data_IF_642366568446
#
_entry.id   IF_642366568446
#
_cell.length_a   1.000
_cell.length_b   1.000
_cell.length_c   1.000
_cell.angle_alpha   90.00
_cell.angle_beta   90.00
_cell.angle_gamma   90.00
#
_symmetry.space_group_name_H-M   'P 1'
#
loop_
_entity.id
_entity.type
_entity.pdbx_description
1 polymer ?
#
# COMPACT_ATOMS: atom_id res chain seq x y z
N UNK A 1 -22.51 -23.00 -4.71
CA UNK A 1 -21.34 -22.58 -4.56
C UNK A 1 -20.56 -23.49 -4.16
N UNK A 2 -18.82 -23.55 -4.47
CA UNK A 2 -17.89 -24.21 -4.04
C UNK A 2 -17.21 -23.96 -2.88
N UNK A 3 -17.42 -24.71 -1.76
CA UNK A 3 -16.91 -24.70 -0.71
C UNK A 3 -15.79 -24.20 -0.81
N UNK A 4 -15.61 -23.13 -0.10
CA UNK A 4 -13.89 -22.61 0.18
C UNK A 4 -13.25 -22.75 1.66
N UNK A 5 -12.15 -22.62 2.17
CA UNK A 5 -11.42 -22.79 3.05
C UNK A 5 -10.83 -21.20 2.91
N UNK A 6 -10.86 -20.98 4.28
CA UNK A 6 -10.45 -19.54 5.23
C UNK A 6 -9.89 -19.52 5.82
N UNK A 7 -8.92 -19.09 5.84
CA UNK A 7 -7.64 -19.04 7.09
C UNK A 7 -7.73 -17.51 7.46
N UNK A 8 -8.55 -17.54 8.95
CA UNK A 8 -7.68 -16.16 9.66
C UNK A 8 -6.51 -16.49 9.96
N UNK A 9 -5.63 -15.43 9.59
CA UNK A 9 -4.36 -14.73 10.02
C UNK A 9 -4.19 -14.63 11.12
N UNK A 10 -2.89 -15.04 11.71
CA UNK A 10 -2.97 -13.82 13.31
C UNK A 10 -2.23 -12.79 13.30
N UNK A 11 -2.10 -11.90 14.29
CA UNK A 11 -1.53 -10.36 14.00
C UNK A 11 -2.56 -9.61 13.22
N UNK A 12 -2.23 -8.49 13.62
CA UNK A 12 -3.14 -7.22 13.14
C UNK A 12 -2.74 -6.44 12.24
N UNK A 13 -3.55 -6.32 11.21
CA UNK A 13 -2.52 -5.71 9.64
C UNK A 13 -3.14 -4.03 9.97
N UNK A 14 -2.31 -3.14 8.87
CA UNK A 14 -2.84 -2.01 8.63
C UNK A 14 -2.63 -1.54 7.02
N UNK A 15 -3.64 -0.65 6.39
CA UNK A 15 -3.62 0.00 5.22
C UNK A 15 -3.08 0.98 5.27
N UNK A 16 -1.61 1.47 4.59
CA UNK A 16 -1.04 2.59 5.18
C UNK A 16 -1.16 3.62 3.49
N UNK A 17 -0.80 4.52 3.28
CA UNK A 17 -1.09 5.30 2.25
C UNK A 17 0.80 6.43 2.32
N UNK A 18 1.43 6.75 1.49
CA UNK A 18 2.06 7.77 1.20
C UNK A 18 1.40 8.88 -0.36
N UNK A 19 1.36 10.06 0.06
CA UNK A 19 1.46 10.63 -1.45
C UNK A 19 2.64 11.10 -1.96
N UNK A 20 2.89 10.39 -3.20
CA UNK A 20 4.22 10.46 -3.94
C UNK A 20 4.59 12.29 -4.51
N UNK A 21 3.20 12.76 -4.62
CA UNK A 21 3.61 14.41 -5.13
C UNK A 21 4.03 15.74 -3.91
N UNK A 22 4.24 15.24 -2.91
CA UNK A 22 4.53 16.52 -1.84
C UNK A 22 5.59 16.60 -1.60
N UNK A 23 6.49 17.64 -2.41
CA UNK A 23 7.61 18.66 -2.38
C UNK A 23 8.19 19.59 -3.73
N UNK A 24 6.84 20.01 -4.21
CA UNK A 24 7.84 21.38 -5.23
C UNK A 24 7.09 22.52 -5.29
N UNK A 25 6.49 22.75 -3.76
CA UNK A 25 6.30 24.40 -3.13
C UNK A 25 6.39 25.19 -2.18
N UNK A 26 7.20 24.89 -1.63
CA UNK A 26 7.62 25.89 -1.43
C UNK A 26 9.18 25.76 -1.46
N UNK A 27 9.95 27.23 -2.27
CA UNK A 27 11.16 27.90 -2.37
C UNK A 27 11.66 28.26 -3.37
N UNK A 28 10.40 29.63 -4.18
CA UNK A 28 10.59 30.20 -5.15
C UNK A 28 10.99 32.10 -4.66
N UNK A 29 10.69 31.85 -3.34
CA UNK A 29 10.40 33.50 -3.39
C UNK A 29 11.60 33.85 -2.17
N UNK A 30 12.80 33.43 -2.44
CA UNK A 30 13.84 34.14 -1.46
C UNK A 30 15.02 34.46 -2.60
N UNK A 31 15.19 35.38 -3.06
CA UNK A 31 16.96 35.82 -3.45
C UNK A 31 16.35 36.60 -5.10
N UNK A 32 15.98 37.57 -5.06
CA UNK A 32 16.10 38.43 -5.99
C UNK A 32 16.04 39.82 -5.99
N UNK A 33 16.67 40.48 -4.92
CA UNK A 33 17.25 41.67 -4.29
C UNK A 33 18.73 41.69 -3.69
N UNK A 34 19.72 41.15 -4.79
CA UNK A 34 20.80 42.14 -4.74
C UNK A 34 21.57 42.44 -6.34
N UNK A 35 21.78 43.67 -6.24
CA UNK A 35 22.99 44.73 -6.80
C UNK A 35 22.90 44.36 -8.26
N UNK A 36 22.33 45.17 -9.27
CA UNK A 36 22.91 45.92 -10.38
C UNK A 36 24.15 46.44 -9.72
N UNK A 37 25.28 46.27 -10.44
CA UNK A 37 26.35 46.81 -11.32
C UNK A 37 27.63 45.73 -11.31
N UNK A 38 27.84 45.71 -12.55
CA UNK A 38 29.44 45.50 -13.11
C UNK A 38 29.44 45.45 -14.68
N UNK A 39 30.61 46.40 -15.15
CA UNK A 39 30.64 46.17 -16.30
C UNK A 39 31.20 45.24 -17.19
N UNK A 40 31.01 45.02 -18.19
CA UNK A 40 31.82 44.41 -19.49
C UNK A 40 33.34 44.56 -19.75
N UNK A 41 33.69 43.85 -20.10
CA UNK A 41 34.79 42.93 -21.15
C UNK A 41 35.03 41.56 -21.44
N UNK A 42 35.18 40.91 -22.30
CA UNK A 42 35.65 39.97 -22.82
C UNK A 42 35.81 38.48 -23.00
N UNK A 43 35.38 37.87 -23.98
CA UNK A 43 35.69 36.99 -24.71
C UNK A 43 35.67 35.49 -24.56
N UNK A 44 35.36 34.97 -25.36
CA UNK A 44 35.08 33.48 -26.18
C UNK A 44 35.66 32.47 -25.58
N UNK A 45 34.20 31.31 -25.84
CA UNK A 45 34.12 29.95 -25.81
C UNK A 45 34.85 28.96 -25.18
N UNK A 46 33.94 28.16 -23.93
CA UNK A 46 33.84 27.02 -23.86
C UNK A 46 32.67 26.50 -23.53
N UNK A 47 32.70 25.21 -23.83
CA UNK A 47 32.07 23.80 -23.67
C UNK A 47 30.95 23.63 -23.38
N UNK A 48 29.97 23.47 -24.08
CA UNK A 48 28.58 22.82 -23.42
C UNK A 48 28.87 21.20 -22.48
N UNK A 49 28.31 21.94 -21.71
CA UNK A 49 27.30 20.62 -21.17
C UNK A 49 28.05 19.34 -20.39
N UNK A 50 28.05 19.17 -19.24
CA UNK A 50 27.29 18.08 -18.41
C UNK A 50 27.41 18.64 -16.73
N UNK A 51 26.17 19.32 -16.67
CA UNK A 51 26.27 19.29 -14.77
C UNK A 51 25.56 18.07 -14.36
N UNK A 52 26.73 17.03 -13.79
CA UNK A 52 26.60 15.99 -12.93
C UNK A 52 26.39 16.49 -11.89
N UNK A 53 25.03 15.90 -11.58
CA UNK A 53 24.69 16.23 -9.97
C UNK A 53 24.00 17.81 -9.59
N UNK A 54 22.66 17.85 -9.17
CA UNK A 54 22.11 18.22 -8.08
C UNK A 54 20.46 17.72 -8.04
N UNK A 55 19.84 16.45 -8.21
CA UNK A 55 18.84 16.64 -8.14
C UNK A 55 18.64 16.69 -6.19
N UNK A 56 18.08 17.99 -5.79
CA UNK A 56 17.39 18.39 -4.73
C UNK A 56 16.54 17.25 -4.11
N UNK A 57 17.15 16.28 -3.55
CA UNK A 57 15.91 15.62 -2.43
C UNK A 57 15.13 16.54 -1.40
N UNK A 58 14.25 17.02 -1.78
CA UNK A 58 13.61 17.58 -0.39
C UNK A 58 12.23 16.95 -0.53
N UNK A 59 12.03 16.23 0.39
CA UNK A 59 11.14 16.19 1.41
C UNK A 59 9.82 15.57 1.63
N UNK A 60 9.59 14.36 0.49
CA UNK A 60 8.85 13.47 0.29
C UNK A 60 10.02 12.10 1.59
N UNK A 61 9.23 11.87 2.93
CA UNK A 61 10.05 10.19 3.44
C UNK A 61 9.10 9.43 2.64
N UNK A 62 10.12 8.98 1.65
CA UNK A 62 10.06 7.44 1.11
C UNK A 62 9.92 6.64 2.23
N UNK A 63 9.02 5.57 2.22
CA UNK A 63 9.63 4.55 3.37
C UNK A 63 10.25 3.97 2.82
N UNK A 64 11.28 3.24 3.62
CA UNK A 64 12.28 2.07 3.99
C UNK A 64 11.29 0.90 3.24
N UNK A 65 10.97 0.85 2.04
CA UNK A 65 10.53 -0.47 1.70
C UNK A 65 11.51 -1.55 1.93
N UNK A 66 12.83 -1.43 2.15
CA UNK A 66 13.69 -2.70 1.98
C UNK A 66 12.77 -3.10 3.64
N UNK A 67 13.04 -2.43 4.55
CA UNK A 67 12.67 -3.17 6.04
C UNK A 67 11.27 -3.92 5.68
N UNK A 68 10.32 -3.86 4.98
CA UNK A 68 9.10 -4.43 5.01
C UNK A 68 9.09 -5.77 4.33
N UNK A 69 10.19 -5.88 3.05
CA UNK A 69 10.69 -7.42 3.07
C UNK A 69 11.30 -8.12 3.64
N UNK A 70 12.14 -7.37 4.74
CA UNK A 70 12.77 -8.37 5.79
C UNK A 70 12.32 -8.91 6.93
N UNK A 71 10.91 -8.68 6.95
CA UNK A 71 10.11 -9.06 7.57
C UNK A 71 9.95 -10.93 7.85
N UNK A 72 10.11 -11.42 6.73
CA UNK A 72 10.08 -13.03 6.11
C UNK A 72 8.77 -13.43 6.25
N UNK A 73 7.78 -14.34 6.80
CA UNK A 73 7.09 -14.92 5.97
C UNK A 73 5.91 -14.37 6.15
N UNK A 74 5.70 -12.78 6.48
CA UNK A 74 4.44 -12.03 6.34
C UNK A 74 3.94 -11.82 5.22
N UNK A 75 2.38 -11.57 5.26
CA UNK A 75 1.78 -11.09 4.39
C UNK A 75 2.20 -9.60 4.30
N UNK A 76 2.62 -9.16 2.93
CA UNK A 76 2.84 -8.03 2.74
C UNK A 76 2.38 -7.50 1.14
N UNK A 77 1.64 -6.39 0.92
CA UNK A 77 1.34 -5.91 -0.57
C UNK A 77 1.81 -4.53 -0.57
N UNK A 78 3.02 -4.15 -1.29
CA UNK A 78 3.23 -2.51 -2.12
C UNK A 78 2.60 -2.51 -3.27
N UNK A 79 1.64 -1.63 -3.19
CA UNK A 79 1.03 -0.74 -4.45
C UNK A 79 1.29 0.28 -4.82
N UNK A 80 2.04 0.41 -6.08
CA UNK A 80 2.55 2.12 -6.14
C UNK A 80 1.56 2.29 -7.65
N UNK A 81 1.00 3.59 -7.09
CA UNK A 81 0.38 3.85 -8.76
C UNK A 81 1.34 5.88 -8.64
N UNK A 82 0.67 6.54 -9.65
CA UNK A 82 1.31 7.73 -10.35
C UNK A 82 1.17 8.87 -9.05
N UNK A 83 0.00 8.70 -8.16
CA UNK A 83 -0.13 9.82 -6.79
C UNK A 83 -0.11 9.06 -5.29
N UNK A 84 0.02 7.91 -5.46
CA UNK A 84 0.14 7.35 -4.28
C UNK A 84 0.90 5.75 -3.98
N UNK A 85 1.76 5.96 -2.84
CA UNK A 85 2.30 4.60 -2.57
C UNK A 85 0.94 3.81 -1.25
N UNK A 86 0.71 2.58 -1.71
CA UNK A 86 -0.49 2.38 -0.30
C UNK A 86 0.34 0.59 -0.07
N UNK A 87 0.54 0.47 0.90
CA UNK A 87 1.14 -0.93 1.70
C UNK A 87 0.17 -1.44 2.85
N UNK A 88 0.04 -2.65 2.46
CA UNK A 88 -0.73 -3.69 3.24
C UNK A 88 0.52 -4.56 4.03
N UNK A 89 0.25 -4.42 5.54
CA UNK A 89 1.14 -5.23 6.21
C UNK A 89 0.82 -5.43 7.63
N UNK A 90 1.24 -6.30 8.17
CA UNK A 90 1.30 -6.38 9.79
C UNK A 90 1.91 -4.55 10.28
N UNK A 91 0.92 -4.71 11.50
CA UNK A 91 0.80 -3.36 12.51
C UNK A 91 2.49 -2.55 12.73
N UNK A 92 3.47 -3.86 12.62
CA UNK A 92 4.62 -3.66 13.12
C UNK A 92 5.88 -3.65 12.58
N UNK A 93 5.60 -3.92 11.27
CA UNK A 93 6.85 -3.25 10.39
C UNK A 93 6.27 -2.60 8.83
N UNK A 94 5.13 -1.92 9.52
CA UNK A 94 4.91 -0.86 8.13
C UNK A 94 5.39 0.75 9.12
N UNK A 95 6.27 1.39 8.22
CA UNK A 95 6.66 2.42 8.74
C UNK A 95 5.75 3.71 8.74
N UNK A 96 6.53 4.23 10.05
CA UNK A 96 5.71 5.87 10.43
C UNK A 96 5.62 6.42 9.07
N UNK A 97 4.73 7.81 9.44
CA UNK A 97 4.52 8.79 8.75
C UNK A 97 4.25 8.98 7.35
N UNK A 98 3.25 7.64 7.09
CA UNK A 98 1.89 7.04 6.60
C UNK A 98 0.71 7.62 7.35
N UNK A 99 -0.41 8.03 6.25
CA UNK A 99 -1.55 8.48 6.29
C UNK A 99 -2.25 6.49 7.01
N UNK A 100 -2.44 5.99 7.89
CA UNK A 100 -2.36 4.76 8.42
C UNK A 100 -3.62 4.52 8.50
N UNK A 101 -4.62 3.44 8.62
CA UNK A 101 -5.55 2.58 9.23
C UNK A 101 -5.32 1.30 9.39
N UNK A 102 -5.05 1.02 10.45
CA UNK A 102 -4.76 -0.40 11.39
C UNK A 102 -6.41 -0.75 11.56
N UNK A 103 -6.14 -1.79 12.38
CA UNK A 103 -7.39 -2.86 13.40
C UNK A 103 -8.05 -3.82 12.08
N UNK A 104 -7.17 -3.98 10.98
CA UNK A 104 -7.38 -5.14 9.78
C UNK A 104 -7.37 -6.22 10.18
N UNK A 105 -8.12 -8.04 10.10
CA UNK A 105 -7.91 -8.88 10.41
C UNK A 105 -7.64 -9.78 8.81
N UNK A 106 -6.52 -10.35 8.51
CA UNK A 106 -6.17 -10.59 7.28
C UNK A 106 -7.33 -12.81 7.11
N UNK A 107 -7.54 -12.27 6.36
CA UNK A 107 -8.45 -13.90 5.98
C UNK A 107 -7.94 -14.35 4.19
N UNK A 108 -7.10 -15.63 4.81
CA UNK A 108 -6.76 -16.03 3.22
C UNK A 108 -7.39 -17.37 2.54
N UNK A 109 -7.57 -17.25 1.63
CA UNK A 109 -8.42 -18.48 0.82
C UNK A 109 -7.45 -18.91 0.49
N UNK A 110 -7.29 -20.66 1.29
CA UNK A 110 -6.45 -21.91 0.90
C UNK A 110 -6.39 -22.20 -0.83
N UNK A 111 -5.13 -21.57 -1.50
CA UNK A 111 -5.23 -22.04 -2.85
C UNK A 111 -3.84 -23.29 -3.08
N UNK A 112 -3.35 -23.46 -4.31
CA UNK A 112 -3.67 -22.37 -5.72
C UNK A 112 -5.13 -22.23 -6.09
N UNK A 113 -5.59 -21.05 -6.59
CA UNK A 113 -6.81 -20.87 -7.12
C UNK A 113 -6.57 -21.21 -8.79
N UNK A 114 -7.23 -21.86 -9.79
CA UNK A 114 -6.83 -21.69 -10.93
C UNK A 114 -7.21 -20.30 -11.80
N UNK A 115 -6.68 -19.66 -12.93
CA UNK A 115 -6.88 -18.23 -13.08
C UNK A 115 -8.19 -18.36 -14.07
N UNK A 116 -8.88 -19.76 -14.69
CA UNK A 116 -10.03 -20.05 -14.95
C UNK A 116 -11.32 -19.65 -14.00
N UNK A 117 -11.09 -19.99 -12.82
CA UNK A 117 -11.85 -20.20 -11.90
C UNK A 117 -12.31 -18.62 -11.52
N UNK A 118 -13.19 -18.04 -11.99
CA UNK A 118 -14.45 -17.25 -11.68
C UNK A 118 -15.35 -16.51 -10.78
N UNK A 119 -15.57 -15.98 -10.22
CA UNK A 119 -16.50 -15.99 -8.90
C UNK A 119 -16.15 -16.19 -7.81
N UNK A 120 -15.47 -16.27 -7.44
CA UNK A 120 -14.57 -16.19 -5.93
C UNK A 120 -14.84 -15.16 -5.10
N UNK A 121 -14.31 -14.20 -5.48
CA UNK A 121 -13.90 -12.66 -5.05
C UNK A 121 -15.63 -12.06 -4.78
N UNK A 122 -16.46 -12.49 -6.12
CA UNK A 122 -17.84 -11.75 -6.58
C UNK A 122 -18.88 -12.95 -5.10
N UNK A 123 -18.63 -14.31 -5.06
CA UNK A 123 -19.21 -14.80 -3.61
C UNK A 123 -18.82 -14.18 -2.53
N UNK A 124 -17.55 -13.95 -2.13
CA UNK A 124 -17.19 -13.65 -0.55
C UNK A 124 -17.49 -12.15 -0.42
N UNK A 125 -17.06 -11.31 -1.37
CA UNK A 125 -17.85 -9.99 -1.47
C UNK A 125 -18.89 -9.67 -1.05
N UNK A 126 -19.80 -10.80 -1.80
CA UNK A 126 -21.22 -10.69 -1.55
C UNK A 126 -22.16 -11.27 -0.23
N UNK A 127 -21.18 -12.16 0.55
CA UNK A 127 -21.49 -12.70 1.52
C UNK A 127 -21.42 -11.77 2.83
N UNK A 128 -20.00 -11.16 2.69
CA UNK A 128 -19.19 -9.94 3.74
C UNK A 128 -20.31 -8.76 3.51
N UNK A 129 -20.91 -8.48 2.19
CA UNK A 129 -21.57 -7.40 2.34
C UNK A 129 -23.13 -7.43 2.64
N UNK A 130 -23.80 -8.85 2.62
CA UNK A 130 -24.83 -9.08 3.08
C UNK A 130 -25.08 -8.97 4.82
N UNK A 131 -23.64 -9.25 4.77
CA UNK A 131 -23.91 -9.48 6.51
C UNK A 131 -23.48 -7.77 7.33
N UNK A 132 -23.56 -6.96 5.88
CA UNK A 132 -22.94 -5.46 6.25
C UNK A 132 -21.41 -5.41 6.86
N UNK A 133 -20.62 -5.99 6.30
CA UNK A 133 -19.24 -6.12 6.75
C UNK A 133 -18.37 -5.64 5.34
N UNK A 134 -17.59 -4.30 5.60
CA UNK A 134 -16.89 -4.00 4.42
C UNK A 134 -15.35 -4.49 4.43
N UNK A 135 -14.85 -4.74 3.10
CA UNK A 135 -13.20 -5.49 3.06
C UNK A 135 -12.45 -4.87 1.93
N UNK A 136 -11.57 -5.44 2.42
CA UNK A 136 -10.26 -5.19 1.39
C UNK A 136 -9.71 -6.22 0.58
N UNK A 137 -9.60 -6.09 -0.72
CA UNK A 137 -9.18 -6.77 -1.24
C UNK A 137 -7.88 -7.10 -1.82
N UNK A 138 -7.20 -8.25 -1.98
CA UNK A 138 -5.61 -8.42 -2.34
C UNK A 138 -5.46 -9.77 -3.01
N UNK A 139 -5.55 -9.69 -4.27
CA UNK A 139 -4.95 -10.95 -5.05
C UNK A 139 -3.91 -10.80 -5.34
N UNK A 140 -3.10 -12.63 -4.96
CA UNK A 140 -1.73 -12.71 -5.06
C UNK A 140 -2.16 -13.47 -6.67
N UNK A 141 -0.97 -14.11 -7.35
CA UNK A 141 -0.74 -15.34 -7.88
C UNK A 141 -1.64 -16.37 -7.60
N UNK A 142 -1.28 -16.83 -6.54
CA UNK A 142 -1.99 -18.41 -6.03
C UNK A 142 -3.16 -18.19 -5.39
N UNK A 143 -3.77 -16.96 -5.14
CA UNK A 143 -4.91 -16.78 -3.86
C UNK A 143 -5.21 -15.68 -3.77
N UNK A 144 -6.77 -15.18 -2.99
CA UNK A 144 -7.30 -14.07 -2.77
C UNK A 144 -6.74 -13.81 -1.41
N UNK A 145 -6.87 -12.68 -0.57
CA UNK A 145 -6.89 -12.31 0.60
C UNK A 145 -7.93 -11.15 0.70
N UNK A 146 -8.43 -10.99 1.77
CA UNK A 146 -9.44 -10.46 2.09
C UNK A 146 -8.85 -9.80 3.49
N UNK A 147 -9.14 -8.32 3.68
CA UNK A 147 -8.89 -7.77 4.87
C UNK A 147 -10.69 -7.44 5.45
N UNK A 148 -10.68 -7.42 6.75
CA UNK A 148 -11.86 -7.31 7.47
C UNK A 148 -11.57 -6.47 8.81
N UNK A 149 -12.62 -5.47 8.85
CA UNK A 149 -12.30 -5.03 10.49
C UNK A 149 -12.11 -5.81 11.58
N UNK A 150 -11.00 -5.81 12.66
CA UNK A 150 -11.12 -6.83 13.89
C UNK A 150 -12.96 -6.79 14.63
N UNK A 151 -12.99 -5.13 14.45
CA UNK A 151 -14.01 -5.38 15.30
C UNK A 151 -15.63 -6.04 14.19
N UNK A 152 -15.60 -6.18 13.33
CA UNK A 152 -16.61 -7.12 12.11
C UNK A 152 -15.77 -8.58 12.33
N UNK A 153 -14.64 -8.76 12.09
CA UNK A 153 -13.97 -10.04 12.48
C UNK A 153 -15.18 -11.55 12.50
N UNK A 154 -16.00 -11.16 14.17
CA UNK A 154 -16.76 -12.77 14.67
C UNK A 154 -17.83 -12.74 13.49
N UNK A 155 -18.46 -11.10 13.07
CA UNK A 155 -19.83 -10.91 12.25
C UNK A 155 -19.39 -12.07 10.43
N UNK A 156 -17.93 -11.04 9.85
CA UNK A 156 -17.43 -12.30 8.81
C UNK A 156 -17.25 -13.83 8.69
N UNK A 157 -16.77 -14.14 10.26
CA UNK A 157 -16.86 -15.72 10.09
C UNK A 157 -18.05 -15.85 9.97
N UNK A 158 -18.88 -15.89 11.15
CA UNK A 158 -20.03 -16.01 11.04
C UNK A 158 -20.64 -15.84 9.56
N UNK A 159 -20.77 -15.07 8.60
CA UNK A 159 -21.00 -14.84 7.33
C UNK A 159 -20.44 -16.09 6.32
N UNK A 160 -19.66 -16.08 6.50
CA UNK A 160 -18.33 -17.06 5.40
C UNK A 160 -18.88 -18.54 5.97
N UNK A 161 -19.17 -18.65 7.02
CA UNK A 161 -19.20 -20.46 7.86
C UNK A 161 -20.95 -20.51 6.93
N UNK A 162 -22.32 -19.58 7.32
CA UNK A 162 -23.54 -19.43 6.95
C UNK A 162 -23.15 -19.90 5.86
N UNK A 163 -22.55 -18.95 4.56
CA UNK A 163 -22.58 -19.52 3.07
C UNK A 163 -21.79 -20.92 3.00
N UNK A 164 -21.61 -21.34 3.64
CA UNK A 164 -20.83 -22.81 3.39
C UNK A 164 -19.59 -23.15 3.51
N UNK A 165 -18.56 -22.15 3.93
CA UNK A 165 -17.56 -21.82 3.97
C UNK A 165 -16.32 -22.64 5.14
N UNK A 166 -15.50 -23.10 4.78
CA UNK A 166 -15.01 -23.52 6.30
C UNK A 166 -14.10 -22.08 6.77
N UNK A 167 -14.22 -22.05 7.84
CA UNK A 167 -13.30 -20.75 8.42
C UNK A 167 -12.31 -21.48 9.63
N UNK A 168 -10.57 -21.25 9.59
CA UNK A 168 -9.72 -21.92 10.51
C UNK A 168 -9.04 -20.53 11.16
N UNK A 169 -8.48 -20.98 12.29
CA UNK A 169 -7.94 -19.68 13.06
C UNK A 169 -8.33 -18.83 13.35
N UNK A 170 -9.77 -19.01 14.14
CA UNK A 170 -10.59 -17.90 14.77
C UNK A 170 -10.37 -18.62 16.13
#
# INVERSE_FOLDING_TARGET
MRKLVVDVRPGEYVVARWDTERDASMDTERDASMDTERDASMDTERDASVDTARHGRSGGVSPDLAALFAAGAAFVSVTCNGGELSVVGPVDIVPDGAVAEAGWRLLTVEGPLEFTLTGIMAALAGELAAAGVSLFAVSTYDTDHVLVKDADLTRAVAALREAGHEVRGT
#
